data_IF_077074343880
#
_entry.id   IF_077074343880
#
_cell.length_a   1.000
_cell.length_b   1.000
_cell.length_c   1.000
_cell.angle_alpha   90.00
_cell.angle_beta   90.00
_cell.angle_gamma   90.00
#
_symmetry.space_group_name_H-M   'P 1'
#
loop_
_entity.id
_entity.type
_entity.pdbx_description
1 polymer ?
#
# COMPACT_ATOMS: atom_id res chain seq x y z
N UNK A 1 18.83 3.69 15.21
CA UNK A 1 17.32 4.02 15.03
C UNK A 1 17.23 5.61 14.26
N UNK A 2 17.18 5.51 12.93
CA UNK A 2 16.93 6.58 12.03
C UNK A 2 15.98 7.04 12.24
N UNK A 3 15.44 8.62 13.20
CA UNK A 3 14.75 9.20 13.36
C UNK A 3 14.72 10.05 12.16
N UNK A 4 14.16 9.81 11.03
CA UNK A 4 14.36 10.62 9.97
C UNK A 4 13.55 12.31 10.32
N UNK A 5 14.07 13.19 9.63
CA UNK A 5 13.68 14.52 9.75
C UNK A 5 12.29 14.59 9.98
N UNK A 6 11.21 15.00 10.37
CA UNK A 6 9.73 14.85 10.33
C UNK A 6 9.10 15.93 9.65
N UNK A 7 8.53 15.63 8.08
CA UNK A 7 7.74 17.19 7.35
C UNK A 7 6.55 17.18 7.81
N UNK A 8 6.68 18.38 8.53
CA UNK A 8 5.68 19.24 9.04
C UNK A 8 4.34 19.35 8.34
N UNK A 9 5.00 19.35 6.52
CA UNK A 9 4.15 19.70 5.57
C UNK A 9 4.10 18.40 4.64
N UNK A 10 2.62 18.43 4.38
CA UNK A 10 1.92 16.91 4.13
C UNK A 10 2.46 17.87 2.25
N UNK A 11 3.32 17.18 1.58
CA UNK A 11 3.29 17.58 0.16
C UNK A 11 2.08 17.39 -0.57
N UNK A 12 1.57 18.29 -1.30
CA UNK A 12 0.59 18.34 -2.50
C UNK A 12 0.48 17.07 -2.87
N UNK A 13 0.82 15.83 -3.65
CA UNK A 13 1.47 14.87 -3.73
C UNK A 13 0.35 14.01 -3.14
N UNK A 14 0.40 14.13 -1.60
CA UNK A 14 -0.29 12.57 -0.52
C UNK A 14 -1.84 13.29 -0.73
N UNK A 15 -2.40 14.57 -1.21
CA UNK A 15 -3.97 14.92 -1.51
C UNK A 15 -4.01 13.67 -2.48
N UNK A 16 -3.73 13.27 -3.35
CA UNK A 16 -4.34 12.25 -4.56
C UNK A 16 -4.57 10.71 -4.11
N UNK A 17 -3.96 10.50 -2.62
CA UNK A 17 -3.88 9.09 -2.07
C UNK A 17 -5.49 8.86 -1.89
N UNK A 18 -6.62 10.26 -1.31
CA UNK A 18 -7.87 10.11 -1.12
C UNK A 18 -8.71 11.01 -1.97
N UNK A 19 -9.59 9.89 -2.66
CA UNK A 19 -10.20 10.60 -4.11
C UNK A 19 -11.85 11.32 -3.12
N UNK A 20 -12.29 11.04 -2.09
CA UNK A 20 -13.18 11.30 -1.14
C UNK A 20 -12.80 11.90 -0.16
N UNK A 21 -13.63 14.15 -0.10
CA UNK A 21 -13.01 15.14 1.18
C UNK A 21 -13.06 14.00 2.87
N UNK A 22 -14.22 13.48 2.43
CA UNK A 22 -14.42 12.69 4.01
C UNK A 22 -14.09 11.04 4.09
N UNK A 23 -13.12 10.48 3.35
CA UNK A 23 -12.42 9.53 3.42
C UNK A 23 -10.92 9.65 4.23
N UNK A 24 -11.10 8.74 5.33
CA UNK A 24 -10.00 9.02 6.84
C UNK A 24 -9.05 7.90 6.14
N UNK A 25 -8.01 8.19 6.40
CA UNK A 25 -6.62 7.90 6.09
C UNK A 25 -5.31 8.26 7.40
N UNK A 26 -5.00 6.97 7.27
CA UNK A 26 -3.97 6.94 8.45
C UNK A 26 -2.37 6.79 7.79
N UNK A 27 -1.66 7.33 8.90
CA UNK A 27 -0.32 7.93 8.01
C UNK A 27 0.36 7.25 8.98
N UNK A 28 1.41 6.49 8.69
CA UNK A 28 2.30 5.31 9.74
C UNK A 28 3.50 6.35 10.07
N UNK A 29 3.41 7.42 10.77
CA UNK A 29 4.89 7.98 11.36
C UNK A 29 6.04 7.40 11.12
N UNK A 30 6.27 6.64 12.06
CA UNK A 30 7.06 5.54 12.45
C UNK A 30 6.95 4.54 12.55
N UNK A 31 7.71 3.65 11.82
CA UNK A 31 8.04 2.38 12.47
C UNK A 31 9.26 1.35 12.48
N UNK A 32 9.85 1.08 13.77
CA UNK A 32 11.09 0.98 13.97
C UNK A 32 11.33 -0.11 15.03
N UNK A 33 12.24 -1.12 14.79
CA UNK A 33 12.45 -2.39 15.60
C UNK A 33 13.81 -1.82 15.67
N UNK A 34 14.80 -1.93 16.89
CA UNK A 34 16.11 -2.12 17.65
C UNK A 34 16.52 -3.22 16.67
N UNK A 35 17.87 -2.73 16.22
CA UNK A 35 18.54 -3.78 15.55
C UNK A 35 19.00 -4.85 16.47
N UNK A 36 19.02 -5.39 17.39
CA UNK A 36 19.01 -6.69 18.17
C UNK A 36 17.55 -7.88 18.14
N UNK A 37 16.55 -7.27 17.68
CA UNK A 37 15.28 -7.19 17.71
C UNK A 37 14.76 -7.95 16.16
N UNK A 38 15.48 -7.49 15.96
CA UNK A 38 14.83 -7.25 13.92
C UNK A 38 15.01 -8.44 13.28
N UNK A 39 14.07 -8.77 12.68
CA UNK A 39 13.67 -10.24 12.07
C UNK A 39 12.91 -11.24 12.51
N UNK A 40 12.89 -10.98 13.73
CA UNK A 40 11.60 -11.69 15.27
C UNK A 40 10.13 -11.34 14.69
N UNK A 41 9.85 -10.35 13.84
CA UNK A 41 8.12 -10.79 13.73
C UNK A 41 7.75 -9.55 14.00
N UNK A 42 7.92 -8.16 15.39
CA UNK A 42 7.69 -7.73 15.96
C UNK A 42 7.18 -6.65 15.52
N UNK A 43 7.88 -6.51 14.15
CA UNK A 43 7.56 -5.07 13.25
C UNK A 43 5.81 -5.96 12.16
N UNK A 44 5.65 -6.68 12.17
CA UNK A 44 4.80 -7.23 11.37
C UNK A 44 3.57 -7.78 12.65
N UNK A 45 3.97 -8.25 13.76
CA UNK A 45 3.42 -7.81 14.70
C UNK A 45 2.15 -6.41 15.04
N UNK A 46 3.49 -5.43 14.98
CA UNK A 46 2.83 -3.68 15.16
C UNK A 46 2.16 -3.73 14.01
N UNK A 47 2.32 -3.77 12.97
CA UNK A 47 1.92 -3.74 11.70
C UNK A 47 0.12 -4.25 11.88
N UNK A 48 0.25 -5.19 11.72
CA UNK A 48 -0.95 -5.87 12.24
C UNK A 48 -1.68 -5.58 12.99
N UNK A 49 -0.91 -5.49 14.44
CA UNK A 49 -2.07 -5.22 15.20
C UNK A 49 -2.48 -3.56 15.06
N UNK A 50 -1.51 -3.01 14.18
CA UNK A 50 -2.28 -1.41 13.54
C UNK A 50 -3.56 -1.63 12.54
N UNK A 51 -2.99 -2.70 11.67
CA UNK A 51 -4.26 -3.11 10.38
C UNK A 51 -5.76 -3.74 11.64
N UNK A 52 -5.55 -4.32 11.99
CA UNK A 52 -6.82 -4.99 13.11
C UNK A 52 -7.20 -3.83 13.75
N UNK A 53 -6.49 -2.86 14.39
CA UNK A 53 -7.30 -1.87 15.41
C UNK A 53 -7.76 -0.87 14.38
N UNK A 54 -7.45 -0.51 12.84
CA UNK A 54 -7.96 0.51 11.78
C UNK A 54 -9.67 -0.34 11.50
N UNK A 55 -9.51 -1.57 11.38
CA UNK A 55 -10.26 -2.43 10.61
C UNK A 55 -11.79 -2.73 11.49
N UNK A 56 -11.23 -2.35 13.11
CA UNK A 56 -12.36 -2.64 14.05
C UNK A 56 -13.15 -0.93 14.48
N UNK A 57 -12.44 0.19 13.60
CA UNK A 57 -13.20 1.24 13.56
C UNK A 57 -14.36 1.32 13.19
N UNK A 58 -15.39 2.37 13.75
CA UNK A 58 -16.33 2.78 13.73
C UNK A 58 -16.77 3.71 12.18
N UNK A 59 -18.27 4.14 11.88
CA UNK A 59 -18.12 5.05 11.03
C UNK A 59 -17.30 6.70 11.04
N UNK A 60 -16.57 6.91 10.26
CA UNK A 60 -16.59 7.05 9.39
C UNK A 60 -15.16 5.82 8.57
N UNK A 61 -15.24 4.80 8.65
CA UNK A 61 -14.17 3.58 8.41
C UNK A 61 -12.40 4.15 7.73
N UNK A 62 -11.34 4.18 8.02
CA UNK A 62 -10.37 4.68 7.58
C UNK A 62 -10.10 3.45 6.04
N UNK A 63 -9.86 4.35 5.29
CA UNK A 63 -10.01 3.85 3.59
C UNK A 63 -8.47 2.99 3.51
N UNK A 64 -7.42 3.84 3.80
CA UNK A 64 -6.17 3.50 3.68
C UNK A 64 -5.04 4.01 4.48
N UNK A 65 -4.20 3.14 4.66
CA UNK A 65 -2.84 3.24 5.43
C UNK A 65 -1.82 4.36 4.73
N UNK A 66 -1.29 5.12 4.80
CA UNK A 66 0.17 4.88 3.82
C UNK A 66 1.52 5.67 4.85
N UNK A 67 2.42 5.46 4.47
CA UNK A 67 3.98 5.48 4.47
C UNK A 67 4.92 5.87 3.79
N UNK A 68 5.66 7.27 4.25
CA UNK A 68 7.07 7.74 3.28
C UNK A 68 8.42 6.95 3.79
N UNK A 69 8.59 6.05 3.02
CA UNK A 69 10.26 5.42 3.15
C UNK A 69 11.38 6.11 2.36
N UNK A 70 12.55 5.81 2.54
CA UNK A 70 13.73 6.53 2.03
C UNK A 70 14.07 5.49 1.35
N UNK A 71 13.74 6.31 -0.38
CA UNK A 71 14.40 5.02 -1.57
C UNK A 71 15.47 4.42 -1.46
N UNK A 72 16.60 4.83 -0.41
CA UNK A 72 17.68 3.55 0.02
C UNK A 72 17.52 2.51 1.05
N UNK A 73 16.12 2.65 1.30
CA UNK A 73 16.22 2.13 2.83
C UNK A 73 15.50 0.77 2.58
N UNK A 74 15.99 -0.53 1.54
CA UNK A 74 15.85 -1.72 1.25
C UNK A 74 15.16 -2.66 2.07
N UNK A 75 15.74 -2.48 2.92
CA UNK A 75 14.68 -3.44 4.36
C UNK A 75 13.65 -3.26 4.47
N UNK A 76 13.23 -1.94 5.02
CA UNK A 76 12.18 -1.18 5.14
C UNK A 76 10.56 -1.25 4.05
N UNK A 77 11.33 -1.15 2.72
CA UNK A 77 10.75 -1.10 1.13
C UNK A 77 10.12 -2.23 0.91
N UNK A 78 11.24 -3.82 1.31
CA UNK A 78 10.73 -4.94 1.19
C UNK A 78 10.08 -5.55 2.43
N UNK A 79 9.73 -5.15 3.31
CA UNK A 79 9.28 -5.14 5.03
C UNK A 79 7.87 -4.47 4.10
N UNK A 80 7.32 -3.71 3.82
CA UNK A 80 5.90 -2.74 3.58
C UNK A 80 5.47 -3.73 2.04
N UNK A 81 6.11 -3.80 1.10
CA UNK A 81 5.74 -4.40 0.06
C UNK A 81 4.95 -6.51 0.24
N UNK A 82 5.97 -6.81 1.31
CA UNK A 82 5.91 -8.69 1.54
C UNK A 82 4.41 -7.80 2.74
N UNK A 83 3.87 -7.12 3.52
CA UNK A 83 3.01 -6.99 3.79
C UNK A 83 1.65 -6.00 2.85
N UNK A 84 1.98 -6.01 1.60
CA UNK A 84 1.08 -5.73 1.05
C UNK A 84 0.65 -4.16 0.26
N UNK A 85 1.69 -3.29 0.83
CA UNK A 85 1.61 -2.19 0.83
C UNK A 85 1.92 -2.14 -0.77
N UNK A 86 1.69 -0.78 -1.48
CA UNK A 86 1.46 -0.43 -2.87
C UNK A 86 1.99 0.44 -2.83
N UNK A 87 3.28 0.62 -3.70
CA UNK A 87 4.27 1.92 -4.16
C UNK A 87 2.85 2.77 -5.36
N UNK A 88 3.24 3.95 -4.58
CA UNK A 88 2.34 5.11 -4.98
C UNK A 88 3.08 6.34 -5.73
N UNK A 89 4.02 7.21 -5.11
CA UNK A 89 4.73 8.03 -5.96
C UNK A 89 5.92 8.06 -5.23
N UNK A 90 6.76 9.14 -6.21
CA UNK A 90 8.42 9.63 -5.21
C UNK A 90 8.15 10.62 -5.22
N UNK A 91 8.51 11.22 -4.19
CA UNK A 91 8.62 12.33 -3.09
C UNK A 91 9.94 12.71 -3.56
N UNK A 92 10.31 14.01 -4.68
CA UNK A 92 11.88 14.23 -4.56
C UNK A 92 12.39 14.93 -3.93
N UNK A 93 13.42 14.71 -3.48
CA UNK A 93 14.17 15.29 -2.32
C UNK A 93 13.77 15.39 -1.09
N UNK A 94 12.95 15.14 -0.71
CA UNK A 94 12.01 14.59 0.68
C UNK A 94 12.90 14.78 1.86
N UNK A 95 13.57 13.89 1.65
CA UNK A 95 14.27 13.77 2.96
C UNK A 95 15.96 14.56 3.15
N UNK A 96 16.44 15.76 3.67
CA UNK A 96 17.32 16.00 4.11
C UNK A 96 18.13 14.96 5.40
N UNK A 97 19.24 14.01 5.31
CA UNK A 97 20.21 13.74 5.85
C UNK A 97 21.56 14.64 6.35
N UNK A 98 21.50 15.92 7.11
CA UNK A 98 22.57 16.33 6.98
C UNK A 98 22.37 17.23 5.41
N UNK A 99 23.81 17.31 4.57
CA UNK A 99 23.67 18.41 3.67
C UNK A 99 23.02 17.48 2.55
N UNK A 100 22.65 16.79 2.53
CA UNK A 100 22.19 16.01 1.49
C UNK A 100 20.92 15.52 1.52
N UNK A 101 20.17 16.25 0.36
CA UNK A 101 19.03 15.19 -0.01
C UNK A 101 18.80 14.08 -0.75
N UNK A 102 17.70 13.36 0.09
CA UNK A 102 17.07 12.29 -0.76
C UNK A 102 15.42 11.86 -0.93
N UNK A 103 15.31 10.98 -1.80
CA UNK A 103 13.65 10.83 -2.48
C UNK A 103 13.14 9.68 -1.09
N UNK A 104 12.05 10.11 -1.43
CA UNK A 104 11.07 9.34 -0.03
C UNK A 104 10.44 8.87 -1.78
N UNK A 105 10.07 7.13 -0.99
CA UNK A 105 8.66 6.62 -1.71
C UNK A 105 7.33 6.69 -0.91
N UNK A 106 6.42 7.07 -1.16
CA UNK A 106 5.37 6.77 -0.67
C UNK A 106 4.29 5.58 -1.61
N UNK A 107 4.32 4.76 0.29
CA UNK A 107 3.09 3.08 0.07
C UNK A 107 1.70 3.78 0.39
N UNK A 108 1.43 2.86 0.40
CA UNK A 108 0.12 2.85 0.15
C UNK A 108 -0.98 1.39 0.32
N UNK A 109 -1.41 1.13 1.54
CA UNK A 109 -2.50 -0.08 2.03
C UNK A 109 -4.14 0.31 1.46
N UNK A 110 -4.85 -0.17 1.17
CA UNK A 110 -6.17 -0.20 0.97
C UNK A 110 -6.43 -0.79 2.03
N UNK A 111 -7.25 -0.25 2.78
CA UNK A 111 -8.17 -1.27 3.48
C UNK A 111 -9.93 -0.96 4.13
N UNK A 112 -10.10 -1.75 4.45
CA UNK A 112 -11.83 -1.87 4.39
C UNK A 112 -12.86 -1.75 3.41
N UNK A 113 -12.07 -2.56 2.09
CA UNK A 113 -13.29 -2.66 0.94
C UNK A 113 -11.98 -2.14 -0.11
N UNK A 114 -11.52 -0.64 0.09
CA UNK A 114 -11.11 0.00 -0.79
C UNK A 114 -10.09 -1.08 -1.99
N UNK A 115 -10.26 -0.26 -2.59
CA UNK A 115 -9.20 -0.72 -4.18
C UNK A 115 -8.68 0.11 -4.44
N UNK A 116 -7.86 0.24 -5.21
CA UNK A 116 -6.87 1.10 -5.74
C UNK A 116 -7.50 1.71 -7.06
N UNK A 117 -7.28 3.03 -7.75
CA UNK A 117 -7.71 3.66 -8.80
C UNK A 117 -7.49 2.29 -9.90
N UNK A 118 -8.38 2.01 -10.66
CA UNK A 118 -8.55 0.94 -11.76
C UNK A 118 -7.04 0.33 -12.05
N UNK A 119 -6.45 -0.50 -12.29
CA UNK A 119 -5.18 -0.38 -13.22
C UNK A 119 -6.11 -1.51 -14.15
N UNK A 120 -5.38 -0.84 -15.80
CA UNK A 120 -5.30 -1.55 -16.98
C UNK A 120 -5.37 -2.65 -17.14
N UNK A 121 -4.54 -3.60 -16.09
CA UNK A 121 -4.64 -5.38 -15.77
C UNK A 121 -6.08 -5.41 -15.26
N UNK A 122 -6.37 -4.67 -14.66
CA UNK A 122 -7.77 -5.39 -14.17
C UNK A 122 -9.32 -5.17 -15.09
N UNK A 123 -8.96 -4.40 -16.05
CA UNK A 123 -9.97 -4.21 -16.70
C UNK A 123 -9.87 -5.66 -17.94
N UNK A 124 -8.14 -5.47 -18.15
CA UNK A 124 -7.96 -6.53 -19.31
C UNK A 124 -8.31 -8.06 -18.80
N UNK A 125 -8.23 -8.14 -17.05
CA UNK A 125 -8.49 -9.52 -16.58
C UNK A 125 -10.14 -9.84 -16.27
N UNK A 126 -11.39 -8.34 -16.26
CA UNK A 126 -12.44 -8.98 -16.39
C UNK A 126 -12.84 -9.44 -17.57
N UNK A 127 -12.55 -8.25 -18.83
CA UNK A 127 -12.80 -8.99 -19.83
C UNK A 127 -12.30 -10.08 -20.31
N UNK A 128 -11.28 -10.36 -20.22
CA UNK A 128 -10.49 -12.03 -20.65
C UNK A 128 -11.06 -12.87 -19.79
N UNK A 129 -11.79 -12.45 -18.65
CA UNK A 129 -13.15 -13.51 -18.11
C UNK A 129 -14.53 -13.65 -18.61
N UNK A 130 -14.72 -12.51 -19.29
CA UNK A 130 -15.93 -12.75 -20.11
C UNK A 130 -15.80 -13.30 -21.52
N UNK A 131 -14.81 -13.22 -22.28
CA UNK A 131 -14.30 -13.58 -23.18
C UNK A 131 -14.12 -15.31 -23.04
N UNK A 132 -13.45 -15.55 -22.15
CA UNK A 132 -12.89 -16.88 -21.83
C UNK A 132 -14.44 -18.07 -21.45
N UNK A 133 -15.32 -17.06 -20.69
CA UNK A 133 -16.60 -17.63 -19.87
C UNK A 133 -17.33 -18.75 -20.93
N UNK A 134 -17.85 -17.91 -22.11
CA UNK A 134 -18.18 -18.65 -23.50
C UNK A 134 -17.59 -19.58 -24.15
N UNK A 135 -16.22 -19.50 -24.32
CA UNK A 135 -15.61 -20.32 -24.92
C UNK A 135 -15.21 -21.57 -23.96
N UNK A 136 -15.06 -21.57 -22.58
CA UNK A 136 -15.22 -22.81 -21.91
C UNK A 136 -16.53 -23.31 -22.02
N UNK A 137 -17.42 -23.09 -22.23
CA UNK A 137 -18.96 -23.40 -22.36
C UNK A 137 -19.02 -24.28 -23.73
N UNK A 138 -18.43 -23.90 -24.51
CA UNK A 138 -18.41 -24.21 -25.66
C UNK A 138 -17.08 -25.27 -26.19
N UNK A 139 -16.15 -25.20 -25.53
CA UNK A 139 -15.50 -26.82 -25.65
C UNK A 139 -16.57 -27.47 -24.64
N UNK A 140 -17.10 -27.24 -23.44
CA UNK A 140 -17.29 -28.56 -22.83
C UNK A 140 -18.90 -28.98 -23.37
N UNK A 141 -19.53 -28.22 -24.66
CA UNK A 141 -20.45 -29.17 -24.97
C UNK A 141 -20.20 -29.85 -26.42
N UNK A 142 -19.18 -29.23 -26.78
CA UNK A 142 -17.77 -30.55 -27.65
C UNK A 142 -17.67 -31.82 -27.02
N UNK A 143 -17.57 -31.85 -26.03
CA UNK A 143 -17.29 -33.17 -25.33
C UNK A 143 -18.47 -33.99 -24.88
N UNK A 144 -19.24 -33.71 -24.60
CA UNK A 144 -20.78 -34.13 -24.60
C UNK A 144 -21.67 -35.06 -25.42
N UNK A 145 -21.19 -34.90 -26.72
CA UNK A 145 -21.67 -34.68 -28.08
C UNK A 145 -20.62 -35.92 -28.56
N UNK A 146 -19.57 -36.65 -27.90
CA UNK A 146 -19.23 -38.26 -28.56
C UNK A 146 -19.62 -39.16 -27.21
#
# INVERSE_FOLDING_TARGET
MFRLPFALHLPSTDRDIHTDQNARVIYILSLAVDARYRRKGIATMLLNYLIDYVAAQEFPQPKVIYLHVLNKNHSAINFYRRNGFRYHTTLLNYYRIGNIYFDGLTYVLYVNGTRPPWSLYEVCSLISSFVCFPLRYLFKMKFMFQ
#
